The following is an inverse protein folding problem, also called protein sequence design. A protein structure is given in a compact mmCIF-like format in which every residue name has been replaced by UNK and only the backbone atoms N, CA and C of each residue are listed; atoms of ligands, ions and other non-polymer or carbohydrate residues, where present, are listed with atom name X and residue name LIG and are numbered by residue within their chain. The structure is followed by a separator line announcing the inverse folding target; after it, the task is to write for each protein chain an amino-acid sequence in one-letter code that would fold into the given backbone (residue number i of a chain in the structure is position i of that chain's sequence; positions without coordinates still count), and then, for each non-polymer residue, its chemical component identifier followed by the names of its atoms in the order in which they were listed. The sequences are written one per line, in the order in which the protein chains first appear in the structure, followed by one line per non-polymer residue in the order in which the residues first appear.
data_IF_881147698208
#
_entry.id   IF_881147698208
#
_cell.length_a   1.000
_cell.length_b   1.000
_cell.length_c   1.000
_cell.angle_alpha   90.00
_cell.angle_beta   90.00
_cell.angle_gamma   90.00
#
_symmetry.space_group_name_H-M   'P 1'
#
loop_
_entity.id
_entity.type
_entity.pdbx_description
1 polymer ?
#
# COMPACT_ATOMS: atom_id res chain seq x y z
N UNK A 1 10.20 -15.57 -28.42
CA UNK A 1 10.56 -16.32 -27.31
C UNK A 1 12.52 -15.49 -27.03
N UNK A 2 12.32 -15.25 -25.67
CA UNK A 2 13.47 -14.29 -25.71
C UNK A 2 13.21 -12.87 -25.53
N UNK A 3 12.69 -11.83 -24.61
CA UNK A 3 12.58 -10.40 -24.48
C UNK A 3 12.33 -10.20 -22.94
N UNK A 4 13.60 -9.85 -22.19
CA UNK A 4 15.25 -9.89 -21.72
C UNK A 4 14.69 -10.34 -20.25
N UNK A 5 15.13 -11.73 -19.85
CA UNK A 5 15.39 -11.47 -18.21
C UNK A 5 15.49 -10.31 -17.57
N UNK A 6 16.60 -9.22 -17.82
CA UNK A 6 16.83 -8.33 -16.90
C UNK A 6 15.49 -7.50 -16.89
N UNK A 7 14.58 -7.13 -17.46
CA UNK A 7 13.45 -6.21 -17.60
C UNK A 7 12.61 -6.88 -17.01
N UNK A 8 11.99 -7.96 -16.59
CA UNK A 8 11.71 -8.84 -15.60
C UNK A 8 11.86 -8.64 -14.34
N UNK A 9 12.73 -8.93 -13.67
CA UNK A 9 14.23 -8.48 -12.67
C UNK A 9 13.46 -7.19 -12.24
N UNK A 10 13.72 -6.27 -13.25
CA UNK A 10 13.69 -4.58 -12.35
C UNK A 10 12.23 -4.72 -12.14
N UNK A 11 11.77 -5.01 -13.12
CA UNK A 11 10.21 -4.62 -12.56
C UNK A 11 9.60 -5.04 -11.61
N UNK A 12 10.01 -6.00 -10.93
CA UNK A 12 9.56 -7.10 -9.61
C UNK A 12 10.39 -6.31 -9.04
N UNK A 13 11.43 -6.14 -8.78
CA UNK A 13 12.61 -5.24 -8.02
C UNK A 13 11.43 -3.92 -7.35
N UNK A 14 11.05 -3.27 -8.85
CA UNK A 14 10.99 -1.65 -8.79
C UNK A 14 9.46 -2.08 -7.87
N UNK A 15 8.37 -3.06 -8.34
CA UNK A 15 6.79 -3.33 -7.92
C UNK A 15 7.23 -3.42 -6.38
N UNK A 16 8.33 -4.45 -5.84
CA UNK A 16 8.48 -4.75 -5.02
C UNK A 16 8.99 -4.09 -3.33
N UNK A 17 9.64 -2.78 -4.10
CA UNK A 17 9.69 -1.54 -3.43
C UNK A 17 9.02 -0.68 -3.32
N UNK A 18 8.28 -0.67 -4.04
CA UNK A 18 6.86 0.41 -3.99
C UNK A 18 5.69 -0.48 -3.20
N UNK A 19 5.44 -1.84 -2.97
CA UNK A 19 4.41 -2.84 -1.96
C UNK A 19 5.10 -2.05 -0.98
N UNK A 20 6.39 -2.19 -0.57
CA UNK A 20 7.07 -1.82 1.13
C UNK A 20 6.92 -0.64 1.12
N UNK A 21 7.38 0.31 0.49
CA UNK A 21 7.04 1.46 0.69
C UNK A 21 5.46 2.24 1.06
N UNK A 22 4.70 1.80 -0.20
CA UNK A 22 3.48 2.04 -0.01
C UNK A 22 2.74 1.62 1.65
N UNK A 23 2.96 0.23 1.61
CA UNK A 23 2.98 -0.35 2.94
C UNK A 23 2.88 -0.02 4.17
N UNK A 24 4.64 0.77 4.13
CA UNK A 24 4.67 1.71 5.48
C UNK A 24 4.38 3.08 5.29
N UNK A 25 4.06 3.69 4.00
CA UNK A 25 3.54 4.81 3.84
C UNK A 25 1.48 4.48 4.53
N UNK A 26 1.39 3.18 4.44
CA UNK A 26 -0.16 2.95 5.08
C UNK A 26 -0.26 3.07 6.52
N UNK A 27 0.96 2.93 7.54
CA UNK A 27 0.86 2.92 8.50
C UNK A 27 1.26 4.33 8.98
N UNK A 28 2.35 4.68 8.50
CA UNK A 28 2.81 6.24 9.05
C UNK A 28 2.08 7.42 9.05
N UNK A 29 1.05 7.34 7.77
CA UNK A 29 0.06 8.39 7.42
C UNK A 29 -0.85 8.74 8.61
N UNK A 30 -0.40 9.48 9.53
CA UNK A 30 -1.93 10.01 10.53
C UNK A 30 -2.84 10.58 9.96
N UNK A 31 -3.36 10.49 8.97
CA UNK A 31 -4.51 11.03 7.97
C UNK A 31 -5.16 9.90 7.87
N UNK A 32 -6.14 9.28 8.15
CA UNK A 32 -6.58 7.98 7.71
C UNK A 32 -7.04 8.18 6.11
N UNK A 33 -7.35 9.20 5.82
CA UNK A 33 -7.58 9.31 4.21
C UNK A 33 -6.20 8.93 3.58
N UNK A 34 -5.16 10.11 3.93
CA UNK A 34 -4.12 9.37 2.85
C UNK A 34 -3.45 8.48 3.24
N UNK A 35 -4.19 7.73 4.31
CA UNK A 35 -3.28 6.09 4.56
C UNK A 35 -4.38 5.23 3.93
N UNK A 36 -5.67 5.04 3.30
CA UNK A 36 -6.38 4.89 2.54
C UNK A 36 -6.33 4.96 1.01
N UNK A 37 -5.74 6.58 0.97
CA UNK A 37 -4.92 5.98 -0.62
C UNK A 37 -3.74 5.36 -1.23
N UNK A 38 -3.21 5.23 0.40
CA UNK A 38 -1.84 4.80 0.06
C UNK A 38 -1.41 2.87 -0.06
N UNK A 39 -3.28 2.42 0.48
CA UNK A 39 -3.70 1.21 0.42
C UNK A 39 -3.94 0.55 -0.93
N UNK A 40 -4.59 1.65 -1.61
CA UNK A 40 -4.91 1.46 -2.92
C UNK A 40 -4.03 1.46 -3.97
N UNK A 41 -3.08 2.45 -3.48
CA UNK A 41 -1.75 2.27 -4.36
C UNK A 41 -0.77 1.17 -4.48
N UNK A 42 -0.87 0.62 -2.91
CA UNK A 42 -0.44 -1.53 -2.95
C UNK A 42 -0.97 -1.98 -3.49
N UNK A 43 -2.37 -1.99 -3.50
CA UNK A 43 -3.29 -2.74 -4.49
C UNK A 43 -3.05 -3.12 -6.14
N UNK A 44 -2.62 -1.53 -6.82
CA UNK A 44 -2.50 -1.50 -8.00
C UNK A 44 -1.22 -2.36 -8.11
N UNK A 45 -0.07 -2.06 -7.34
CA UNK A 45 1.51 -2.55 -7.62
C UNK A 45 1.18 -4.43 -7.77
N UNK A 46 -0.17 -4.96 -6.60
CA UNK A 46 -0.05 -6.53 -6.54
C UNK A 46 -0.51 -6.64 -7.87
N UNK A 47 -1.99 -5.53 -8.22
CA UNK A 47 -2.47 -6.61 -9.44
C UNK A 47 -1.44 -6.25 -11.02
N UNK A 48 -0.54 -5.40 -11.13
CA UNK A 48 0.64 -5.28 -11.75
C UNK A 48 1.69 -6.88 -11.67
N UNK A 49 2.39 -6.97 -10.43
CA UNK A 49 3.06 -8.32 -10.27
C UNK A 49 2.12 -9.32 -10.96
N UNK A 50 1.11 -9.44 -10.49
CA UNK A 50 -0.03 -10.89 -11.20
C UNK A 50 0.05 -11.04 -12.41
N UNK A 51 0.33 -9.66 -13.06
CA UNK A 51 0.64 -9.51 -15.23
C UNK A 51 2.03 -9.64 -14.99
N UNK A 52 2.54 -9.44 -14.54
CA UNK A 52 4.21 -9.95 -14.62
C UNK A 52 4.44 -11.47 -14.32
N UNK A 53 3.32 -12.10 -13.23
CA UNK A 53 3.30 -13.40 -13.53
C UNK A 53 2.56 -14.18 -14.12
N UNK A 54 2.39 -13.79 -15.50
CA UNK A 54 1.47 -14.20 -16.57
C UNK A 54 0.00 -14.63 -16.02
N UNK A 55 -0.26 -14.12 -15.00
CA UNK A 55 -1.77 -14.58 -14.53
C UNK A 55 -2.99 -13.62 -14.43
N UNK A 56 -3.74 -13.50 -16.01
CA UNK A 56 -3.78 -11.82 -16.21
C UNK A 56 -5.39 -12.08 -15.61
N UNK A 57 -6.05 -13.36 -15.44
CA UNK A 57 -7.52 -13.62 -14.86
C UNK A 57 -7.86 -13.01 -13.33
N UNK A 58 -6.31 -13.46 -12.63
CA UNK A 58 -6.69 -13.29 -11.00
C UNK A 58 -5.73 -11.69 -10.95
N UNK A 59 -5.00 -10.99 -11.85
CA UNK A 59 -4.92 -9.79 -11.87
C UNK A 59 -5.89 -8.69 -12.33
N UNK A 60 -7.01 -9.40 -12.97
CA UNK A 60 -8.32 -8.41 -13.44
C UNK A 60 -9.10 -8.01 -12.72
N UNK A 61 -9.41 -9.76 -11.54
CA UNK A 61 -10.28 -9.86 -10.20
C UNK A 61 -9.59 -9.27 -9.41
N UNK A 62 -8.43 -9.11 -9.10
CA UNK A 62 -7.77 -8.36 -7.76
C UNK A 62 -7.73 -6.93 -7.88
N UNK A 63 -7.42 -6.25 -9.67
CA UNK A 63 -7.64 -5.10 -9.70
C UNK A 63 -9.53 -4.33 -9.10
N UNK A 64 -10.46 -4.94 -10.10
CA UNK A 64 -11.84 -4.87 -10.10
C UNK A 64 -12.56 -4.79 -8.65
N UNK A 65 -11.78 -6.52 -7.58
CA UNK A 65 -12.48 -6.54 -6.46
C UNK A 65 -11.70 -5.42 -5.42
N UNK A 66 -10.36 -5.33 -5.54
CA UNK A 66 -9.76 -4.84 -4.36
C UNK A 66 -9.08 -3.34 -4.71
N UNK A 67 -9.28 -3.37 -5.74
CA UNK A 67 -8.55 -1.36 -6.31
C UNK A 67 -10.52 -0.66 -6.31
N UNK A 68 -11.33 -1.86 -6.96
CA UNK A 68 -12.26 -1.24 -7.65
C UNK A 68 -13.24 -1.13 -6.54
N UNK A 69 -13.35 -2.37 -5.72
CA UNK A 69 -14.88 -2.20 -4.71
C UNK A 69 -14.53 -2.38 -3.24
N UNK A 70 -12.95 -3.11 -2.88
CA UNK A 70 -13.31 -2.86 -1.60
C UNK A 70 -12.13 -1.59 -1.16
N UNK A 71 -11.46 -1.18 -1.85
CA UNK A 71 -10.43 0.26 -1.88
C UNK A 71 -11.47 1.44 -1.60
N UNK A 72 -12.49 1.49 -2.56
CA UNK A 72 -13.63 2.74 -2.93
C UNK A 72 -14.51 3.01 -1.30
N UNK A 73 -14.85 1.61 -1.16
CA UNK A 73 -15.12 1.24 0.12
C UNK A 73 -14.70 1.53 1.62
N UNK A 74 -13.28 1.31 1.38
CA UNK A 74 -12.53 2.00 2.63
C UNK A 74 -12.47 3.14 2.52
N UNK A 75 -12.09 4.09 1.33
CA UNK A 75 -12.27 5.25 1.44
C UNK A 75 -13.30 6.27 1.66
N UNK A 76 -14.55 5.54 1.47
CA UNK A 76 -15.86 5.91 1.44
C UNK A 76 -16.59 6.26 3.09
N UNK A 77 -15.81 4.98 3.51
CA UNK A 77 -15.79 4.37 5.45
C UNK A 77 -14.73 5.24 6.01
N UNK A 78 -13.98 5.83 5.66
CA UNK A 78 -12.48 6.80 6.25
C UNK A 78 -13.05 8.07 6.20
N UNK A 79 -13.64 8.51 4.90
CA UNK A 79 -14.07 10.26 4.60
C UNK A 79 -15.13 10.38 5.34
N UNK A 80 -16.06 9.36 5.71
CA UNK A 80 -17.18 9.29 6.77
C UNK A 80 -17.21 9.57 8.12
N UNK A 81 -16.49 8.61 8.29
CA UNK A 81 -15.67 9.03 9.91
C UNK A 81 -14.65 10.11 10.25
N UNK A 82 -13.89 10.68 9.33
CA UNK A 82 -13.09 11.55 9.28
C UNK A 82 -13.81 13.02 9.58
N UNK A 83 -15.01 13.55 9.49
CA UNK A 83 -16.42 14.32 9.76
C UNK A 83 -16.41 14.21 10.97
N UNK A 84 -16.16 13.42 11.95
CA UNK A 84 -16.88 13.12 13.22
C UNK A 84 -15.38 12.98 14.72
N UNK A 85 -14.65 13.79 14.32
CA UNK A 85 -13.62 13.42 15.08
C UNK A 85 -12.19 14.41 15.06
N UNK A 86 -13.06 16.03 15.05
CA UNK A 86 -11.79 16.92 15.43
C UNK A 86 -11.67 17.40 16.90
N UNK A 87 -10.55 16.59 17.80
CA UNK A 87 -10.86 16.88 19.00
C UNK A 87 -9.58 16.32 19.40
N UNK A 88 -8.41 16.73 18.95
CA UNK A 88 -7.62 17.00 20.17
C UNK A 88 -6.52 16.13 20.85
N UNK A 89 -5.97 14.99 19.95
CA UNK A 89 -5.03 14.04 20.16
C UNK A 89 -3.16 14.00 19.29
N UNK A 90 -3.14 14.95 19.02
CA UNK A 90 -2.42 15.45 17.92
C UNK A 90 -0.53 15.07 18.46
N UNK A 91 -0.75 15.12 20.21
CA UNK A 91 0.65 15.01 20.74
C UNK A 91 1.25 13.52 21.00
N UNK A 92 0.32 12.78 21.45
CA UNK A 92 1.10 11.61 21.73
C UNK A 92 1.61 10.87 20.72
N UNK A 93 0.60 10.56 19.78
CA UNK A 93 1.00 9.42 18.54
C UNK A 93 2.62 9.49 17.60
N UNK A 94 3.01 11.03 17.83
CA UNK A 94 4.27 11.40 16.73
C UNK A 94 5.56 11.21 17.75
N UNK A 95 5.43 10.30 18.95
CA UNK A 95 6.47 9.47 19.30
C UNK A 95 6.95 8.00 19.16
N UNK A 96 5.05 7.34 18.87
CA UNK A 96 5.27 5.73 18.70
C UNK A 96 5.52 5.47 17.47
N UNK A 97 5.58 6.06 16.30
CA UNK A 97 5.93 5.89 14.91
C UNK A 97 7.33 5.92 14.85
N UNK A 98 8.16 6.82 14.84
CA UNK A 98 9.69 6.70 15.13
C UNK A 98 10.24 5.63 14.77
N UNK A 99 9.60 5.39 16.81
CA UNK A 99 10.36 3.88 16.81
C UNK A 99 9.85 2.92 16.18
N UNK A 100 8.74 2.62 16.18
CA UNK A 100 7.90 1.48 15.38
C UNK A 100 8.32 1.51 14.21
N UNK A 101 9.05 2.37 12.67
CA UNK A 101 9.15 2.38 11.67
C UNK A 101 10.56 1.88 12.00
N UNK A 102 11.27 2.27 13.06
CA UNK A 102 13.07 1.96 13.16
C UNK A 102 13.27 0.92 13.37
N UNK A 103 12.14 -0.01 13.99
CA UNK A 103 12.65 -1.45 14.30
C UNK A 103 11.52 -2.17 12.83
N UNK A 104 10.83 -2.13 12.55
CA UNK A 104 10.36 -2.88 11.18
C UNK A 104 11.21 -2.55 10.32
N UNK A 105 12.19 -1.40 10.20
CA UNK A 105 13.42 -1.67 8.94
C UNK A 105 14.33 -2.49 9.56
N UNK A 106 14.77 -2.72 11.28
CA UNK A 106 16.03 -3.87 11.16
C UNK A 106 15.22 -5.15 11.00
N UNK A 107 14.21 -5.00 11.28
CA UNK A 107 14.15 -7.00 11.29
C UNK A 107 13.63 -7.38 9.42
N UNK A 108 13.58 -6.49 8.40
CA UNK A 108 13.65 -6.49 6.81
C UNK A 108 15.36 -6.65 6.80
N UNK A 109 16.33 -6.28 7.49
CA UNK A 109 17.77 -6.54 7.31
C UNK A 109 18.46 -7.08 7.96
N UNK A 110 17.49 -8.12 8.72
CA UNK A 110 18.30 -9.64 9.28
C UNK A 110 17.78 -10.36 9.38
#
# INVERSE_FOLDING_TARGET
MDLPGPIHDILVVFLGSVIILGGLGVVLLTNPIDSAFSLGLVLVCISLFYISLNSYFVAAAQFLIYVGAINVLIIFAVMFMNDSEYSNDSYLWTIGDRITSLVCTSIFFH
#
